data_IF_266404546230
#
_entry.id   IF_266404546230
#
_cell.length_a   1.000
_cell.length_b   1.000
_cell.length_c   1.000
_cell.angle_alpha   90.00
_cell.angle_beta   90.00
_cell.angle_gamma   90.00
#
_symmetry.space_group_name_H-M   'P 1'
#
loop_
_entity.id
_entity.type
_entity.pdbx_description
1 polymer ?
#
# COMPACT_ATOMS: atom_id res chain seq x y z
N UNK A 1 13.96 29.72 26.69
CA UNK A 1 12.80 29.02 26.04
C UNK A 1 11.80 28.77 27.39
N UNK A 2 10.53 29.34 27.57
CA UNK A 2 9.92 29.17 28.87
C UNK A 2 9.11 28.15 27.90
N UNK A 3 9.32 27.07 28.94
CA UNK A 3 8.37 25.73 28.97
C UNK A 3 6.77 25.83 28.73
N UNK A 4 6.31 27.58 29.51
CA UNK A 4 4.58 27.37 28.97
C UNK A 4 4.66 28.00 27.26
N UNK A 5 5.73 29.04 27.13
CA UNK A 5 5.49 29.13 25.61
C UNK A 5 5.52 28.08 24.76
N UNK A 6 6.44 26.95 24.75
CA UNK A 6 6.54 25.94 24.22
C UNK A 6 5.28 25.36 24.39
N UNK A 7 4.59 25.05 25.09
CA UNK A 7 3.47 24.34 25.28
C UNK A 7 2.14 25.08 24.58
N UNK A 8 2.04 26.58 24.93
CA UNK A 8 1.24 27.38 24.05
C UNK A 8 1.52 27.05 22.16
N UNK A 9 2.83 27.31 21.94
CA UNK A 9 2.68 26.94 20.54
C UNK A 9 2.38 25.51 19.81
N UNK A 10 2.53 24.49 20.56
CA UNK A 10 2.37 23.29 20.64
C UNK A 10 0.62 22.76 20.85
N UNK A 11 0.08 23.75 21.12
CA UNK A 11 -1.68 23.86 21.45
C UNK A 11 -2.04 24.54 20.35
N UNK A 12 -1.11 25.62 19.97
CA UNK A 12 -1.79 26.15 18.81
C UNK A 12 -1.66 25.27 17.51
N UNK A 13 -0.47 24.47 17.53
CA UNK A 13 -0.22 23.58 16.21
C UNK A 13 -1.37 22.79 15.98
N UNK A 14 -1.89 22.00 17.25
CA UNK A 14 -2.57 20.75 17.60
C UNK A 14 -4.20 21.86 16.78
N UNK A 15 -4.32 22.74 17.43
CA UNK A 15 -5.83 23.52 16.92
C UNK A 15 -5.77 23.40 15.89
N UNK A 16 -5.08 24.80 15.06
CA UNK A 16 -4.34 24.94 13.64
C UNK A 16 -4.80 23.15 12.92
N UNK A 17 -3.64 22.54 13.06
CA UNK A 17 -4.03 20.75 12.24
C UNK A 17 -5.59 20.93 12.33
N UNK A 18 -6.14 20.53 13.44
CA UNK A 18 -7.68 19.90 13.42
C UNK A 18 -8.58 20.98 12.31
N UNK A 19 -8.39 22.13 12.73
CA UNK A 19 -9.24 23.43 11.93
C UNK A 19 -9.21 23.39 10.24
N UNK A 20 -7.79 23.30 10.59
CA UNK A 20 -7.12 23.69 8.99
C UNK A 20 -7.08 22.33 8.55
N UNK A 21 -8.05 21.34 7.58
CA UNK A 21 -7.53 20.13 6.98
C UNK A 21 -7.25 20.61 5.87
N UNK A 22 -5.80 20.89 5.38
CA UNK A 22 -5.43 20.97 3.73
C UNK A 22 -5.86 20.14 3.18
N UNK A 23 -6.68 19.95 1.73
CA UNK A 23 -6.75 18.86 1.03
C UNK A 23 -5.52 18.54 0.48
N UNK A 24 -5.34 16.73 0.84
CA UNK A 24 -4.14 16.61 0.13
C UNK A 24 -4.55 16.82 -1.63
N UNK A 25 -3.68 17.19 -2.03
CA UNK A 25 -3.63 17.40 -3.36
C UNK A 25 -3.87 15.59 -4.13
N UNK A 26 -4.44 15.70 -4.84
CA UNK A 26 -5.03 14.66 -5.48
C UNK A 26 -3.53 13.85 -6.80
N UNK A 27 -2.84 13.75 -5.77
CA UNK A 27 -1.41 13.24 -7.18
C UNK A 27 -2.08 11.77 -8.22
N UNK A 28 -2.97 12.62 -8.99
CA UNK A 28 -3.51 11.84 -10.42
C UNK A 28 -2.81 11.78 -11.60
N UNK A 29 -1.19 10.25 -11.30
CA UNK A 29 -0.51 9.76 -12.17
C UNK A 29 -0.98 8.92 -13.43
N UNK A 30 -1.20 9.47 -14.52
CA UNK A 30 -1.52 9.20 -15.53
C UNK A 30 -0.83 7.72 -15.69
N UNK A 31 -2.09 6.53 -16.37
CA UNK A 31 -1.03 5.42 -16.73
C UNK A 31 -0.47 5.60 -17.79
N UNK A 32 0.69 5.74 -18.33
CA UNK A 32 1.92 6.27 -19.08
C UNK A 32 1.94 5.33 -19.73
N UNK A 33 2.55 4.84 -21.20
CA UNK A 33 2.73 3.93 -21.86
C UNK A 33 4.05 3.89 -21.78
N UNK A 34 4.68 2.99 -21.48
CA UNK A 34 6.44 2.94 -21.55
C UNK A 34 6.69 1.80 -22.22
N UNK A 35 5.93 0.96 -22.74
CA UNK A 35 6.85 -0.39 -23.63
C UNK A 35 5.75 -0.65 -24.31
N UNK A 36 5.74 -0.19 -25.86
CA UNK A 36 4.67 -0.50 -26.80
C UNK A 36 5.02 -2.50 -27.02
N UNK A 37 3.70 -3.10 -27.26
CA UNK A 37 4.52 -4.34 -27.24
C UNK A 37 4.28 -4.92 -28.69
N UNK A 38 2.97 -4.24 -29.19
CA UNK A 38 2.52 -4.50 -30.81
C UNK A 38 1.91 -3.78 -31.15
N UNK A 39 1.03 -4.24 -32.17
CA UNK A 39 -0.33 -3.77 -32.78
C UNK A 39 -0.99 -5.04 -33.44
N UNK A 40 -1.88 -5.32 -33.33
CA UNK A 40 -3.04 -6.19 -34.28
C UNK A 40 -4.40 -5.72 -34.56
N UNK A 41 -4.35 -5.33 -35.91
CA UNK A 41 -5.12 -4.18 -36.82
C UNK A 41 -5.28 -2.97 -36.25
N UNK A 42 -6.54 -2.79 -35.82
CA UNK A 42 -6.08 -1.06 -35.00
C UNK A 42 -6.26 -1.08 -33.87
N UNK A 43 -5.63 -2.26 -32.82
CA UNK A 43 -5.30 -1.85 -31.82
C UNK A 43 -4.01 -1.95 -31.61
N UNK A 44 -3.27 -0.86 -30.34
CA UNK A 44 -2.04 -1.10 -30.20
C UNK A 44 -1.70 -1.45 -28.60
N UNK A 45 -1.06 -2.82 -28.55
CA UNK A 45 -0.47 -3.16 -27.01
C UNK A 45 0.39 -1.89 -26.52
N UNK A 46 0.17 -1.74 -25.04
CA UNK A 46 1.17 -0.76 -24.75
C UNK A 46 1.31 -1.48 -23.24
N UNK A 47 2.28 -1.87 -22.63
CA UNK A 47 2.16 -1.86 -21.14
C UNK A 47 2.21 -0.69 -20.62
N UNK A 48 1.56 -0.29 -19.50
CA UNK A 48 1.66 1.25 -18.74
C UNK A 48 2.58 0.87 -17.58
N UNK A 49 3.24 2.00 -16.59
CA UNK A 49 3.75 2.41 -15.40
C UNK A 49 2.72 1.52 -14.36
N UNK A 50 1.68 1.95 -14.74
CA UNK A 50 0.44 0.96 -13.67
C UNK A 50 0.25 -0.25 -13.69
N UNK A 51 0.65 -0.91 -14.95
CA UNK A 51 0.28 -2.27 -15.03
C UNK A 51 1.28 -2.60 -14.24
N UNK A 52 2.66 -2.03 -14.24
CA UNK A 52 4.05 -3.17 -14.23
C UNK A 52 3.90 -2.85 -12.53
N UNK A 53 3.37 -1.35 -12.12
CA UNK A 53 2.94 -1.53 -10.88
C UNK A 53 2.10 -2.99 -10.17
N UNK A 54 0.66 -2.93 -10.77
CA UNK A 54 -0.11 -3.77 -10.47
C UNK A 54 0.15 -5.29 -10.98
N UNK A 55 1.14 -5.90 -11.40
CA UNK A 55 2.24 -7.22 -11.66
C UNK A 55 2.95 -7.15 -10.28
N UNK A 56 3.62 -6.30 -9.97
CA UNK A 56 4.22 -6.16 -8.86
C UNK A 56 4.11 -6.50 -7.74
N UNK A 57 2.81 -5.59 -7.53
CA UNK A 57 1.66 -5.89 -6.38
C UNK A 57 1.19 -7.31 -6.63
N UNK A 58 0.53 -7.72 -7.08
CA UNK A 58 0.33 -8.67 -7.50
C UNK A 58 0.79 -10.36 -7.31
N UNK A 59 2.24 -10.14 -7.91
CA UNK A 59 3.20 -10.84 -7.24
C UNK A 59 3.99 -11.12 -6.12
N UNK A 60 4.18 -9.74 -5.17
CA UNK A 60 4.35 -10.04 -3.95
C UNK A 60 3.11 -10.37 -3.22
N UNK A 61 2.06 -10.44 -3.51
CA UNK A 61 0.54 -10.84 -2.78
C UNK A 61 0.88 -11.90 -2.85
N UNK A 62 1.03 -12.99 -4.37
CA UNK A 62 0.61 -14.26 -4.66
C UNK A 62 2.22 -14.86 -3.72
N UNK A 63 2.87 -14.36 -4.28
CA UNK A 63 4.35 -14.75 -3.42
C UNK A 63 4.41 -14.92 -1.66
N UNK A 64 4.07 -14.03 -1.40
CA UNK A 64 3.36 -13.75 0.02
C UNK A 64 2.68 -15.33 0.80
N UNK A 65 1.44 -15.02 -0.16
CA UNK A 65 0.64 -15.87 -0.10
C UNK A 65 0.92 -17.84 -0.49
N UNK A 66 1.51 -17.85 -1.04
CA UNK A 66 2.28 -19.26 -1.38
C UNK A 66 3.36 -19.42 -0.67
N UNK A 67 4.37 -18.49 0.26
CA UNK A 67 4.92 -18.90 1.03
C UNK A 67 4.77 -19.19 2.26
N UNK A 68 3.55 -18.61 2.30
CA UNK A 68 2.70 -18.90 3.59
C UNK A 68 2.32 -19.96 4.14
N UNK A 69 1.65 -20.67 2.87
CA UNK A 69 0.86 -21.86 2.81
C UNK A 69 1.97 -23.19 2.57
N UNK A 70 2.96 -23.03 1.69
CA UNK A 70 3.70 -23.94 1.24
C UNK A 70 3.69 -24.92 2.32
N UNK A 71 4.19 -24.64 3.53
CA UNK A 71 4.51 -25.78 4.49
C UNK A 71 3.67 -25.17 5.82
N UNK A 72 2.33 -25.83 5.71
CA UNK A 72 0.83 -25.34 7.09
C UNK A 72 1.42 -26.47 7.81
N UNK A 73 1.32 -26.40 9.12
CA UNK A 73 1.62 -27.32 9.91
C UNK A 73 -0.23 -26.69 11.32
N UNK A 74 -0.73 -27.81 11.82
CA UNK A 74 -2.08 -27.85 12.51
C UNK A 74 -1.74 -26.61 13.61
N UNK A 75 -0.34 -26.85 14.61
CA UNK A 75 -0.01 -25.70 15.34
C UNK A 75 0.63 -24.96 14.45
N UNK A 76 0.55 -23.31 14.23
CA UNK A 76 1.35 -22.61 13.74
C UNK A 76 3.25 -22.25 14.12
N UNK A 77 4.20 -23.15 13.57
CA UNK A 77 5.07 -22.95 14.42
C UNK A 77 6.03 -21.65 13.51
N UNK A 78 5.50 -21.67 12.58
CA UNK A 78 6.88 -20.69 11.57
C UNK A 78 6.36 -19.27 11.85
N UNK A 79 7.08 -18.32 11.35
CA UNK A 79 6.67 -16.75 11.15
C UNK A 79 5.80 -16.06 10.54
N UNK A 80 5.68 -16.46 9.14
CA UNK A 80 5.09 -16.14 7.68
C UNK A 80 3.62 -16.97 8.07
N UNK A 81 3.59 -18.13 8.87
CA UNK A 81 1.98 -18.95 9.05
C UNK A 81 1.35 -18.22 10.03
N UNK A 82 2.24 -17.94 11.08
CA UNK A 82 1.81 -16.67 12.46
C UNK A 82 1.02 -15.74 11.77
N UNK A 83 1.84 -14.84 10.84
CA UNK A 83 1.35 -13.14 10.36
C UNK A 83 -0.11 -13.44 9.71
N UNK A 84 0.13 -14.42 8.80
CA UNK A 84 -0.96 -15.05 7.86
C UNK A 84 -2.14 -14.94 8.59
N UNK A 85 -2.31 -15.94 9.24
CA UNK A 85 -3.31 -16.33 10.30
C UNK A 85 -3.37 -15.00 11.36
N UNK A 86 -2.94 -14.63 12.11
CA UNK A 86 -3.17 -13.46 12.62
C UNK A 86 -3.62 -12.12 11.74
N UNK A 87 -3.54 -12.03 10.75
CA UNK A 87 -4.00 -11.01 9.31
C UNK A 87 -5.82 -11.15 9.01
N UNK A 88 -5.57 -12.97 8.44
CA UNK A 88 -6.92 -13.45 8.54
C UNK A 88 -8.02 -13.74 10.15
N UNK A 89 -7.65 -13.73 10.65
CA UNK A 89 -7.92 -13.28 12.18
C UNK A 89 -8.41 -11.91 12.59
N UNK A 90 -7.53 -11.22 12.25
CA UNK A 90 -8.09 -9.76 12.36
C UNK A 90 -9.23 -9.24 11.44
N UNK A 91 -9.04 -10.38 10.28
CA UNK A 91 -10.46 -9.51 8.89
C UNK A 91 -11.38 -9.90 9.26
N UNK A 92 -11.33 -11.56 9.91
CA UNK A 92 -12.95 -12.08 9.57
C UNK A 92 -13.20 -13.14 11.10
N UNK A 93 -12.23 -12.92 12.46
CA UNK A 93 -12.77 -12.49 13.70
C UNK A 93 -13.03 -11.47 14.41
#
# INVERSE_FOLDING_TARGET
MNRRLALLVIILFIVFNFFVRVPFPEILLPAEPILPVGTVGPFKFVITNTMLATWLAMAVLVGLSLLATRRMELIPTRRLQNLAEALIEWMYG
#
